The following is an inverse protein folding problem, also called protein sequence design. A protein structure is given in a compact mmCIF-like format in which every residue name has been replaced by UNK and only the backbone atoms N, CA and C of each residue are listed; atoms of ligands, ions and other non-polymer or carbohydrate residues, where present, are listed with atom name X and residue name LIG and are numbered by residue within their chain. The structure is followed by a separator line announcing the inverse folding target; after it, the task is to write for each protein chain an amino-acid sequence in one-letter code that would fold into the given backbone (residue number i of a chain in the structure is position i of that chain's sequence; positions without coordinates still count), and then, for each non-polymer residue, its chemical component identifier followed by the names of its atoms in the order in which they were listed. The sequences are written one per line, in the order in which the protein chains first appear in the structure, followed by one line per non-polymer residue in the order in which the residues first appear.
data_IF_522031236565
#
_entry.id   IF_522031236565
#
_cell.length_a   1.000
_cell.length_b   1.000
_cell.length_c   1.000
_cell.angle_alpha   90.00
_cell.angle_beta   90.00
_cell.angle_gamma   90.00
#
_symmetry.space_group_name_H-M   'P 1'
#
loop_
_entity.id
_entity.type
_entity.pdbx_description
1 polymer ?
#
# COMPACT_ATOMS: atom_id res chain seq x y z
N UNK A 1 -8.60 14.71 -45.39
CA UNK A 1 -10.26 15.32 -45.87
C UNK A 1 -11.05 13.95 -44.89
N UNK A 2 -11.07 13.46 -44.22
CA UNK A 2 -12.44 12.65 -43.37
C UNK A 2 -12.86 12.88 -42.46
N UNK A 3 -14.11 13.53 -42.34
CA UNK A 3 -14.44 13.88 -41.08
C UNK A 3 -15.09 12.94 -39.98
N UNK A 4 -15.31 13.00 -38.49
CA UNK A 4 -15.92 12.25 -37.57
C UNK A 4 -17.01 11.51 -37.58
N UNK A 5 -17.67 11.17 -37.09
CA UNK A 5 -18.40 11.55 -35.99
C UNK A 5 -18.01 10.84 -34.17
N UNK A 6 -18.56 12.09 -33.39
CA UNK A 6 -18.57 12.11 -31.85
C UNK A 6 -19.45 11.46 -31.75
N UNK A 7 -18.73 10.65 -30.59
CA UNK A 7 -20.01 9.33 -29.82
C UNK A 7 -19.69 9.90 -28.52
N UNK A 8 -20.67 11.00 -27.92
CA UNK A 8 -20.45 11.13 -26.44
C UNK A 8 -21.51 9.97 -26.11
N UNK A 9 -20.51 9.72 -24.82
CA UNK A 9 -21.26 9.08 -23.79
C UNK A 9 -20.89 9.22 -22.63
N UNK A 10 -21.97 9.80 -21.54
CA UNK A 10 -21.45 9.89 -20.36
C UNK A 10 -22.54 8.96 -19.38
N UNK A 11 -21.53 8.72 -18.20
CA UNK A 11 -22.37 8.60 -16.98
C UNK A 11 -22.12 6.88 -16.84
N UNK A 12 -21.38 6.06 -15.63
CA UNK A 12 -21.42 6.51 -14.40
C UNK A 12 -20.44 6.03 -13.28
N UNK A 13 -20.15 6.62 -12.22
CA UNK A 13 -19.28 6.19 -11.44
C UNK A 13 -20.35 5.27 -10.41
N UNK A 14 -19.31 4.45 -9.21
CA UNK A 14 -19.55 3.74 -8.42
C UNK A 14 -19.81 2.24 -8.86
N UNK A 15 -19.63 1.33 -8.49
CA UNK A 15 -19.59 0.93 -6.70
C UNK A 15 -18.34 -0.34 -6.38
N UNK A 16 -18.37 -0.33 -4.38
CA UNK A 16 -17.26 -1.06 -4.14
C UNK A 16 -18.16 -2.63 -4.32
N UNK A 17 -17.39 -3.66 -4.08
CA UNK A 17 -18.09 -4.67 -3.92
C UNK A 17 -17.25 -5.78 -3.64
N UNK A 18 -16.62 -5.53 -2.41
CA UNK A 18 -16.04 -6.47 -1.42
C UNK A 18 -17.60 -7.73 -1.16
N UNK A 19 -16.83 -8.72 -1.72
CA UNK A 19 -17.87 -9.93 -2.04
C UNK A 19 -17.80 -10.51 -0.36
N UNK A 20 -18.79 -10.27 0.25
CA UNK A 20 -19.58 -11.03 1.35
C UNK A 20 -19.22 -12.98 1.02
N UNK A 21 -18.21 -13.12 1.96
CA UNK A 21 -17.94 -14.57 1.96
C UNK A 21 -19.09 -14.85 3.50
N UNK A 22 -20.31 -15.31 2.94
CA UNK A 22 -21.52 -15.63 3.61
C UNK A 22 -21.51 -16.98 4.80
N UNK A 23 -21.45 -16.90 5.99
CA UNK A 23 -21.94 -17.63 6.63
C UNK A 23 -22.79 -17.05 7.42
N UNK A 24 -24.08 -17.53 7.23
CA UNK A 24 -25.36 -17.09 7.97
C UNK A 24 -25.49 -18.32 9.30
N UNK A 25 -25.94 -16.94 10.43
CA UNK A 25 -26.30 -17.85 11.82
C UNK A 25 -27.22 -16.57 12.51
N UNK A 26 -28.43 -16.43 12.56
CA UNK A 26 -29.25 -15.49 13.28
C UNK A 26 -30.09 -16.37 13.88
N UNK A 27 -30.90 -16.36 15.04
CA UNK A 27 -30.94 -14.87 15.35
C UNK A 27 -31.20 -14.78 17.20
N UNK A 28 -31.50 -13.92 17.60
CA UNK A 28 -31.82 -13.18 19.06
C UNK A 28 -32.13 -11.48 18.57
N UNK A 29 -33.77 -11.20 19.27
CA UNK A 29 -34.09 -10.06 18.96
C UNK A 29 -33.59 -9.25 19.92
N UNK A 30 -33.46 -8.00 20.11
CA UNK A 30 -32.90 -6.64 20.52
C UNK A 30 -34.15 -6.60 21.89
N UNK A 31 -33.47 -6.69 22.98
CA UNK A 31 -34.30 -6.01 24.27
C UNK A 31 -34.49 -4.60 23.98
N UNK A 32 -36.08 -4.13 24.45
CA UNK A 32 -36.54 -3.08 24.42
C UNK A 32 -35.51 -1.83 25.22
N UNK A 33 -34.96 -0.67 25.03
CA UNK A 33 -34.17 0.11 25.85
C UNK A 33 -34.97 0.66 26.94
N UNK A 34 -34.90 0.74 28.46
CA UNK A 34 -35.29 1.36 29.63
C UNK A 34 -35.27 2.86 29.36
N UNK A 35 -36.24 3.31 30.27
CA UNK A 35 -36.05 4.77 29.89
C UNK A 35 -34.96 5.44 31.15
N UNK A 36 -34.04 5.83 31.04
CA UNK A 36 -33.50 7.81 31.94
C UNK A 36 -33.13 7.12 33.51
N UNK A 37 -31.91 7.46 33.33
CA UNK A 37 -31.27 7.88 34.65
C UNK A 37 -30.65 9.48 34.49
N UNK A 38 -31.08 10.25 35.10
CA UNK A 38 -30.63 11.46 35.20
C UNK A 38 -29.42 11.87 36.40
N UNK A 39 -28.49 12.21 36.36
CA UNK A 39 -27.37 12.54 37.18
C UNK A 39 -26.56 13.21 37.03
N UNK A 40 -26.06 14.74 36.67
CA UNK A 40 -25.87 15.23 37.89
C UNK A 40 -24.48 15.74 37.78
N UNK A 41 -24.39 16.73 37.26
CA UNK A 41 -23.17 17.51 37.21
C UNK A 41 -22.06 17.13 38.00
N UNK A 42 -20.73 17.09 37.55
CA UNK A 42 -19.41 17.12 38.02
C UNK A 42 -18.74 17.98 36.81
N UNK A 43 -18.06 19.09 37.00
CA UNK A 43 -17.13 19.94 36.69
C UNK A 43 -15.84 19.11 37.13
N UNK A 44 -15.29 18.05 36.60
CA UNK A 44 -13.21 18.14 36.41
C UNK A 44 -12.99 17.86 34.92
N UNK A 45 -12.08 19.67 35.35
CA UNK A 45 -10.87 19.37 34.16
C UNK A 45 -10.10 18.93 34.27
N UNK A 46 -10.19 17.09 34.05
CA UNK A 46 -9.17 16.76 33.55
C UNK A 46 -7.93 17.11 32.77
N UNK A 47 -7.29 17.82 32.93
CA UNK A 47 -5.87 18.43 32.45
C UNK A 47 -5.20 17.10 32.95
N UNK A 48 -5.33 15.87 31.49
CA UNK A 48 -4.56 14.75 32.30
C UNK A 48 -3.76 14.92 30.71
N UNK A 49 -3.26 15.53 30.27
CA UNK A 49 -2.10 15.08 29.33
C UNK A 49 -1.81 13.91 30.03
N UNK A 50 -2.44 12.63 28.76
CA UNK A 50 -2.14 11.82 28.23
C UNK A 50 -1.04 11.96 27.40
N UNK A 51 0.07 12.06 28.32
CA UNK A 51 1.46 11.60 27.58
C UNK A 51 1.10 10.30 27.44
N UNK A 52 0.67 10.02 25.76
CA UNK A 52 0.60 8.64 25.47
C UNK A 52 2.13 8.53 25.84
N UNK A 53 2.08 7.60 26.37
CA UNK A 53 3.62 7.21 26.52
C UNK A 53 4.05 6.23 25.32
N UNK A 54 4.03 6.81 24.39
CA UNK A 54 4.24 6.04 23.18
C UNK A 54 5.35 5.00 23.47
N UNK A 55 5.12 3.67 22.88
CA UNK A 55 5.57 2.80 23.02
C UNK A 55 7.47 2.85 22.87
N UNK A 56 7.89 2.56 24.53
CA UNK A 56 9.29 3.13 24.36
C UNK A 56 10.36 2.82 23.36
N UNK A 57 9.53 1.81 22.03
CA UNK A 57 10.64 1.62 21.17
C UNK A 57 11.34 2.72 20.60
N UNK A 58 12.15 2.72 20.40
CA UNK A 58 13.70 3.85 20.06
C UNK A 58 12.66 3.95 18.24
N UNK A 59 12.00 3.38 17.87
CA UNK A 59 11.43 3.00 16.04
C UNK A 59 10.34 3.48 15.93
N UNK A 60 9.80 4.11 16.55
CA UNK A 60 8.10 4.82 17.24
C UNK A 60 6.77 3.73 15.85
N UNK A 61 5.93 4.40 15.64
CA UNK A 61 5.06 4.04 14.48
C UNK A 61 5.36 3.39 13.10
N UNK A 62 6.35 4.54 12.82
CA UNK A 62 7.16 4.41 11.58
C UNK A 62 7.27 2.93 11.34
N UNK A 63 8.10 2.08 12.72
CA UNK A 63 8.92 0.83 12.22
C UNK A 63 7.63 0.04 11.78
N UNK A 64 6.58 0.03 12.54
CA UNK A 64 5.27 -1.52 12.62
C UNK A 64 4.51 -0.64 11.00
N UNK A 65 4.64 0.53 10.53
CA UNK A 65 4.36 0.67 9.68
C UNK A 65 5.18 -0.12 8.45
N UNK A 66 6.21 -0.05 8.14
CA UNK A 66 7.16 -0.57 7.54
C UNK A 66 7.72 -1.67 7.27
N UNK A 67 7.30 -2.85 8.53
CA UNK A 67 7.59 -4.20 8.84
C UNK A 67 6.04 -4.60 8.31
N UNK A 68 5.07 -3.80 8.23
CA UNK A 68 4.08 -4.10 7.51
C UNK A 68 4.36 -4.32 5.81
N UNK A 69 4.77 -3.49 5.50
CA UNK A 69 4.95 -2.85 4.13
C UNK A 69 5.63 -4.87 3.68
N UNK A 70 6.87 -4.57 4.69
CA UNK A 70 8.44 -5.51 4.08
C UNK A 70 6.98 -7.31 4.42
N UNK A 71 6.69 -7.23 5.23
CA UNK A 71 6.00 -8.67 4.90
C UNK A 71 5.08 -8.76 3.48
N UNK A 72 4.49 -7.35 3.17
CA UNK A 72 3.72 -7.48 1.73
C UNK A 72 5.01 -7.61 0.57
N UNK A 73 5.83 -7.22 0.71
CA UNK A 73 7.18 -7.21 -0.36
C UNK A 73 7.43 -9.07 -0.43
N UNK A 74 7.70 -9.01 1.02
CA UNK A 74 8.19 -10.97 1.08
C UNK A 74 7.05 -11.54 0.26
N UNK A 75 5.30 -11.62 0.38
CA UNK A 75 4.09 -11.89 -0.07
C UNK A 75 4.10 -11.56 -1.85
N UNK A 76 4.64 -10.40 -1.97
CA UNK A 76 4.92 -10.00 -3.62
C UNK A 76 5.82 -10.67 -3.96
N UNK A 77 6.97 -11.00 -3.54
CA UNK A 77 8.36 -11.57 -4.27
C UNK A 77 8.46 -13.07 -4.47
N UNK A 78 7.26 -13.44 -3.17
CA UNK A 78 6.78 -15.19 -3.57
C UNK A 78 6.11 -15.43 -4.87
N UNK A 79 4.56 -14.24 -5.07
CA UNK A 79 4.13 -14.28 -6.35
C UNK A 79 4.45 -14.34 -7.59
N UNK A 80 5.66 -13.20 -7.94
CA UNK A 80 6.33 -13.06 -8.94
C UNK A 80 7.45 -14.13 -9.30
N UNK A 81 8.40 -14.40 -8.48
CA UNK A 81 9.52 -15.50 -8.96
C UNK A 81 8.73 -16.68 -8.56
N UNK A 82 7.93 -16.99 -7.50
CA UNK A 82 7.05 -18.46 -7.90
C UNK A 82 5.89 -18.63 -8.89
N UNK A 83 5.78 -17.32 -9.54
CA UNK A 83 4.87 -17.51 -10.36
C UNK A 83 5.34 -17.39 -11.80
N UNK A 84 6.69 -17.25 -12.23
CA UNK A 84 7.11 -17.56 -13.19
C UNK A 84 6.88 -16.22 -13.97
N UNK A 85 6.44 -14.71 -13.18
CA UNK A 85 6.11 -13.61 -14.10
C UNK A 85 7.72 -12.74 -14.43
N UNK A 86 7.61 -12.23 -15.43
CA UNK A 86 8.17 -11.11 -16.01
C UNK A 86 7.67 -9.85 -16.66
N UNK A 87 7.82 -8.96 -16.87
CA UNK A 87 7.59 -7.88 -17.74
C UNK A 87 6.59 -8.08 -19.06
N UNK A 88 7.48 -9.03 -20.01
CA UNK A 88 6.96 -9.22 -21.21
C UNK A 88 5.88 -10.72 -20.88
N UNK A 89 5.80 -11.42 -19.98
CA UNK A 89 3.97 -12.34 -19.65
C UNK A 89 3.04 -10.89 -18.82
N UNK A 90 3.47 -9.85 -18.40
CA UNK A 90 2.57 -9.32 -18.19
C UNK A 90 1.72 -8.11 -19.34
N UNK A 91 2.77 -8.03 -20.29
CA UNK A 91 2.28 -7.49 -21.59
C UNK A 91 1.10 -8.08 -22.17
N UNK A 92 1.97 -9.57 -22.66
CA UNK A 92 1.24 -10.58 -23.50
C UNK A 92 0.22 -11.07 -23.14
N UNK A 93 -0.28 -11.05 -21.81
CA UNK A 93 -1.13 -11.96 -21.10
C UNK A 93 -1.92 -11.19 -20.03
N UNK A 94 -3.11 -10.01 -19.75
CA UNK A 94 -3.47 -9.22 -18.79
C UNK A 94 -4.31 -10.21 -17.87
N UNK A 95 -3.27 -10.81 -16.20
CA UNK A 95 -3.27 -11.11 -15.94
C UNK A 95 -3.04 -10.92 -14.17
N UNK A 96 -2.15 -12.01 -13.28
CA UNK A 96 -1.46 -12.05 -12.02
C UNK A 96 -0.35 -11.15 -12.50
N UNK A 97 0.96 -11.19 -13.31
CA UNK A 97 1.95 -10.81 -13.51
C UNK A 97 1.40 -8.51 -13.40
N UNK A 98 0.98 -8.82 -14.74
CA UNK A 98 0.07 -6.99 -14.56
C UNK A 98 -0.09 -6.75 -13.18
N UNK A 99 -1.01 -7.59 -12.35
CA UNK A 99 -1.73 -7.21 -11.12
C UNK A 99 -0.27 -6.95 -9.98
N UNK A 100 0.59 -8.32 -10.12
CA UNK A 100 1.68 -7.57 -9.42
C UNK A 100 2.70 -6.63 -10.08
N UNK A 101 2.31 -5.85 -11.12
CA UNK A 101 3.16 -4.73 -11.37
C UNK A 101 2.61 -4.11 -10.67
N UNK A 102 1.31 -3.69 -11.15
CA UNK A 102 0.46 -2.27 -9.92
C UNK A 102 0.78 -2.86 -8.84
N UNK A 103 0.74 -4.02 -7.81
CA UNK A 103 0.90 -4.17 -6.53
C UNK A 103 2.54 -3.56 -5.91
N UNK A 104 3.30 -3.83 -6.96
CA UNK A 104 4.69 -3.35 -6.50
C UNK A 104 5.00 -1.69 -6.40
N UNK A 105 4.32 -0.86 -7.38
CA UNK A 105 4.58 0.42 -7.56
C UNK A 105 3.64 1.07 -6.22
N UNK A 106 2.48 0.05 -6.04
CA UNK A 106 1.38 0.59 -4.86
C UNK A 106 2.19 0.31 -3.33
N UNK A 107 3.13 -0.70 -2.98
CA UNK A 107 3.97 -0.75 -1.88
C UNK A 107 4.91 0.27 -1.69
N UNK A 108 5.78 0.47 -3.12
CA UNK A 108 6.65 1.24 -3.04
C UNK A 108 6.44 3.19 -2.83
N UNK A 109 4.84 3.31 -3.11
CA UNK A 109 4.36 4.47 -2.46
C UNK A 109 4.17 4.48 -1.20
N UNK A 110 3.31 2.90 -1.13
CA UNK A 110 3.16 3.37 0.48
C UNK A 110 4.73 3.26 1.93
N UNK A 111 5.28 2.71 0.96
CA UNK A 111 6.73 3.17 1.61
C UNK A 111 7.32 4.02 1.88
N UNK A 112 6.98 5.02 0.76
CA UNK A 112 8.06 6.37 0.69
C UNK A 112 7.37 6.91 1.68
N UNK A 113 5.74 6.62 1.91
CA UNK A 113 4.85 7.84 3.07
C UNK A 113 5.55 7.53 4.38
N UNK A 114 5.99 6.14 4.42
CA UNK A 114 6.64 5.57 6.12
C UNK A 114 7.67 6.34 6.23
N UNK A 115 8.65 6.16 5.07
CA UNK A 115 9.84 7.10 4.95
C UNK A 115 9.74 8.60 5.21
N UNK A 116 8.95 9.09 4.84
CA UNK A 116 8.24 10.08 5.03
C UNK A 116 7.73 10.77 6.01
N UNK A 117 7.61 10.15 7.11
CA UNK A 117 7.23 10.18 8.33
C UNK A 117 8.35 9.39 9.56
N UNK A 118 9.52 9.30 9.02
CA UNK A 118 10.44 8.24 10.09
C UNK A 118 10.91 9.30 11.07
N UNK A 119 11.33 10.25 10.83
CA UNK A 119 12.20 11.03 11.60
C UNK A 119 13.34 10.52 12.07
N UNK A 120 14.47 10.81 13.08
CA UNK A 120 15.38 9.94 12.77
C UNK A 120 15.10 8.76 13.31
N UNK A 121 16.43 7.66 12.84
CA UNK A 121 16.36 6.49 13.23
C UNK A 121 17.71 6.16 13.70
N UNK A 122 17.19 4.94 15.00
CA UNK A 122 19.07 4.53 15.20
C UNK A 122 20.01 4.19 14.84
N UNK A 123 21.04 4.57 15.18
CA UNK A 123 22.35 4.69 14.52
C UNK A 123 22.79 3.20 13.88
N UNK A 124 21.59 1.82 14.78
CA UNK A 124 22.40 0.69 14.44
C UNK A 124 21.73 0.12 13.38
N UNK A 125 20.41 0.97 13.00
CA UNK A 125 19.83 0.48 11.67
C UNK A 125 19.49 1.66 10.83
N UNK A 126 20.50 2.72 10.78
CA UNK A 126 20.38 3.75 9.47
C UNK A 126 21.12 3.55 8.54
N UNK A 127 22.04 3.01 8.13
CA UNK A 127 22.52 2.53 7.02
C UNK A 127 22.04 1.20 6.24
N UNK A 128 20.74 0.34 7.00
CA UNK A 128 19.91 -0.83 6.49
C UNK A 128 18.51 0.27 5.58
N UNK A 129 18.32 1.11 6.60
CA UNK A 129 16.91 2.02 6.34
C UNK A 129 17.19 3.31 5.40
N UNK A 130 18.44 3.85 5.24
CA UNK A 130 18.68 4.30 3.91
C UNK A 130 19.04 3.30 2.91
N UNK A 131 19.27 2.37 2.76
CA UNK A 131 19.44 1.66 1.64
C UNK A 131 18.26 1.04 0.56
N UNK A 132 17.13 1.00 2.06
CA UNK A 132 16.08 0.57 1.87
C UNK A 132 15.55 1.93 0.97
N UNK A 133 15.15 2.83 1.78
CA UNK A 133 14.92 4.30 1.62
C UNK A 133 15.23 4.82 0.13
N UNK A 134 16.54 4.69 -0.55
CA UNK A 134 16.95 5.01 -1.75
C UNK A 134 16.03 3.81 -2.87
N UNK A 135 16.06 2.67 -2.39
CA UNK A 135 15.77 1.36 -3.43
C UNK A 135 13.95 1.87 -3.42
N UNK A 136 13.53 2.72 -2.60
CA UNK A 136 12.28 2.96 -2.49
C UNK A 136 12.08 4.24 -3.28
N UNK A 137 12.97 5.28 -2.96
CA UNK A 137 13.24 6.47 -4.19
C UNK A 137 13.12 5.96 -5.31
N UNK A 138 13.83 5.48 -6.41
CA UNK A 138 14.62 4.54 -7.37
C UNK A 138 13.33 4.22 -7.77
N UNK A 139 12.36 3.13 -7.09
CA UNK A 139 11.04 2.77 -7.14
C UNK A 139 9.80 3.71 -7.99
N UNK A 140 9.91 4.67 -6.75
CA UNK A 140 8.77 6.04 -7.29
C UNK A 140 9.29 7.04 -8.24
N UNK A 141 10.47 6.88 -8.72
CA UNK A 141 10.97 7.46 -9.70
C UNK A 141 10.88 6.87 -11.24
N UNK A 142 11.02 5.61 -11.27
CA UNK A 142 10.77 4.65 -12.22
C UNK A 142 9.03 4.21 -12.53
N UNK A 143 7.93 4.40 -11.16
CA UNK A 143 7.00 4.69 -11.29
C UNK A 143 6.29 5.79 -11.91
N UNK A 144 6.31 6.91 -11.86
CA UNK A 144 6.46 8.11 -12.50
C UNK A 144 5.98 8.06 -13.52
N UNK A 145 7.11 7.72 -14.62
CA UNK A 145 6.74 8.06 -16.01
C UNK A 145 5.69 6.74 -16.64
N UNK A 146 5.53 5.43 -15.45
CA UNK A 146 4.72 4.73 -16.05
C UNK A 146 3.19 5.10 -15.49
N UNK A 147 2.85 5.70 -14.44
CA UNK A 147 1.37 6.17 -14.47
C UNK A 147 1.64 7.38 -15.19
N UNK A 148 2.14 8.24 -15.59
CA UNK A 148 2.43 9.55 -16.55
C UNK A 148 1.08 8.69 -18.30
N UNK A 149 1.84 7.58 -18.21
CA UNK A 149 1.14 6.84 -19.66
C UNK A 149 0.09 5.69 -19.39
N UNK A 150 -0.13 6.23 -18.34
CA UNK A 150 -1.92 5.23 -17.98
C UNK A 150 -1.87 3.82 -18.08
N UNK A 151 -0.01 3.02 -17.85
CA UNK A 151 0.04 1.68 -18.04
C UNK A 151 -0.53 1.31 -16.62
N UNK A 152 -1.22 1.68 -15.64
CA UNK A 152 -2.21 0.68 -14.79
C UNK A 152 -3.06 0.51 -15.88
N UNK A 153 -3.51 0.95 -16.68
CA UNK A 153 -4.98 0.83 -17.22
C UNK A 153 -5.18 -0.30 -19.06
N UNK A 154 -3.63 0.23 -18.99
CA UNK A 154 -3.36 -0.82 -20.46
C UNK A 154 -1.78 -1.02 -20.43
N UNK A 155 -1.69 -2.20 -20.23
CA UNK A 155 -0.20 -2.52 -20.52
C UNK A 155 0.14 -2.60 -21.86
N UNK A 156 0.91 -1.94 -22.55
CA UNK A 156 1.46 -2.04 -23.64
C UNK A 156 2.76 -1.91 -24.05
N UNK A 157 3.94 -2.29 -24.95
CA UNK A 157 5.00 -2.09 -25.28
C UNK A 157 6.13 -1.01 -25.08
N UNK A 158 5.02 -0.06 -24.99
CA UNK A 158 5.68 1.30 -24.35
C UNK A 158 5.78 1.43 -23.00
N UNK A 159 5.13 0.32 -22.06
CA UNK A 159 4.96 0.51 -20.59
C UNK A 159 6.07 -0.57 -19.97
N UNK A 160 6.55 -1.27 -20.84
CA UNK A 160 7.73 -2.54 -20.95
C UNK A 160 9.00 -2.09 -19.71
N UNK A 161 9.88 -1.04 -20.43
CA UNK A 161 10.77 -0.69 -19.62
C UNK A 161 10.54 0.38 -18.25
N UNK A 162 9.65 0.96 -18.11
CA UNK A 162 9.19 1.34 -16.98
C UNK A 162 8.83 0.58 -15.99
N UNK A 163 7.94 -0.01 -16.57
CA UNK A 163 7.44 -1.65 -15.49
C UNK A 163 8.94 -2.83 -14.98
N UNK A 164 9.30 -2.71 -15.73
CA UNK A 164 11.22 -3.16 -15.78
C UNK A 164 11.93 -2.48 -14.41
N UNK A 165 11.79 -1.25 -14.56
CA UNK A 165 12.28 -0.31 -13.58
C UNK A 165 11.59 -0.39 -12.60
N UNK A 166 10.49 -0.61 -12.26
CA UNK A 166 9.92 -0.63 -10.98
C UNK A 166 10.08 -1.98 -10.21
N UNK A 167 10.08 -3.15 -11.41
CA UNK A 167 10.35 -4.22 -10.59
C UNK A 167 11.89 -4.51 -10.13
N UNK A 168 12.38 -3.48 -10.57
CA UNK A 168 13.68 -4.25 -10.77
C UNK A 168 14.27 -3.20 -8.97
N UNK A 169 13.69 -1.93 -8.93
CA UNK A 169 13.80 -1.40 -7.61
C UNK A 169 12.90 -1.79 -6.63
N UNK A 170 11.67 -2.53 -6.99
CA UNK A 170 11.15 -3.32 -5.63
C UNK A 170 11.83 -4.70 -5.16
N UNK A 171 12.75 -5.13 -6.31
CA UNK A 171 13.51 -6.12 -6.04
C UNK A 171 14.67 -5.72 -5.09
N UNK A 172 15.32 -4.53 -5.49
CA UNK A 172 16.17 -4.18 -4.77
C UNK A 172 16.20 -3.72 -2.98
N UNK A 173 14.89 -3.10 -2.94
CA UNK A 173 13.68 -2.92 -1.62
C UNK A 173 13.81 -4.55 -1.23
N UNK A 174 13.64 -5.44 -1.94
CA UNK A 174 13.26 -6.71 -0.54
C UNK A 174 14.89 -7.36 -0.89
N UNK A 175 15.80 -6.74 -1.36
CA UNK A 175 17.32 -7.38 -1.19
C UNK A 175 18.09 -6.55 0.33
N UNK A 176 17.51 -5.03 0.17
CA UNK A 176 18.39 -4.21 0.89
C UNK A 176 17.14 -4.45 2.66
N UNK A 177 16.54 -5.05 2.54
CA UNK A 177 15.67 -5.21 3.77
C UNK A 177 16.03 -7.26 4.26
N UNK A 178 17.04 -7.60 3.31
CA UNK A 178 16.97 -8.94 3.95
C UNK A 178 17.93 -9.08 5.06
N UNK A 179 17.11 -9.75 6.00
CA UNK A 179 17.07 -9.98 7.36
C UNK A 179 16.89 -8.88 8.16
N UNK A 180 16.14 -8.06 7.58
CA UNK A 180 15.38 -6.65 9.06
C UNK A 180 14.70 -7.34 10.06
N UNK A 181 14.81 -6.84 11.01
CA UNK A 181 13.92 -7.46 12.20
C UNK A 181 14.22 -6.06 13.08
N UNK A 182 12.73 -5.48 13.74
CA UNK A 182 12.93 -4.32 14.36
C UNK A 182 13.04 -5.19 15.82
#
# INVERSE_FOLDING_TARGET
MHTSPLRTAAVAAAFLSLGLLSGCAAPAPTPEPAPAGDTGADDTATDDTTDDAGDGSPYGTWSQALETQLMQLDTWYDAWTGGGCDVAAAIDAPGECRQLITTAQLTSASMAEVFSSRGDAPDEVADQLDAIEAAVDETVDAATPWAEQECMWELTDECAAPAEAIIDGVLSIHDAAEGWSA
#
